data_IF_990511677268
#
_entry.id   IF_990511677268
#
_cell.length_a   1.000
_cell.length_b   1.000
_cell.length_c   1.000
_cell.angle_alpha   90.00
_cell.angle_beta   90.00
_cell.angle_gamma   90.00
#
_symmetry.space_group_name_H-M   'P 1'
#
loop_
_entity.id
_entity.type
_entity.pdbx_description
1 polymer ?
#
# COMPACT_ATOMS: atom_id res chain seq x y z
N UNK A 1 -17.45 13.84 -9.18
CA UNK A 1 -16.50 13.05 -10.04
C UNK A 1 -15.48 12.92 -8.75
N UNK A 2 -14.66 11.32 -8.58
CA UNK A 2 -13.97 11.23 -7.86
C UNK A 2 -12.84 11.47 -8.53
N UNK A 3 -11.63 11.63 -7.89
CA UNK A 3 -10.10 12.49 -8.69
C UNK A 3 -9.64 11.05 -9.03
N UNK A 4 -9.35 11.07 -9.89
CA UNK A 4 -8.56 9.87 -10.63
C UNK A 4 -7.23 10.02 -10.23
N UNK A 5 -6.18 8.60 -9.18
CA UNK A 5 -5.28 9.06 -8.68
C UNK A 5 -4.13 8.78 -9.53
N UNK A 6 -2.80 8.71 -10.30
CA UNK A 6 -1.80 8.26 -10.58
C UNK A 6 -1.73 6.32 -10.32
N UNK A 7 -2.29 6.51 -8.94
CA UNK A 7 -2.00 5.26 -8.99
C UNK A 7 -3.43 4.10 -9.11
N UNK A 8 -4.34 4.64 -9.61
CA UNK A 8 -5.78 3.89 -9.84
C UNK A 8 -5.53 3.40 -11.04
N UNK A 9 -6.07 1.74 -11.22
CA UNK A 9 -6.17 0.80 -12.45
C UNK A 9 -7.56 0.79 -13.42
N UNK A 10 -7.50 1.03 -14.36
CA UNK A 10 -8.24 1.27 -15.22
C UNK A 10 -9.24 0.12 -14.83
N UNK A 11 -10.97 0.30 -15.13
CA UNK A 11 -12.08 -0.71 -14.53
C UNK A 11 -11.90 -2.01 -15.45
N UNK A 12 -11.19 -2.14 -16.92
CA UNK A 12 -11.36 -3.21 -17.42
C UNK A 12 -10.25 -3.89 -16.94
N UNK A 13 -9.37 -3.51 -16.61
CA UNK A 13 -7.79 -4.06 -15.53
C UNK A 13 -8.84 -5.18 -14.62
N UNK A 14 -9.49 -3.80 -13.47
CA UNK A 14 -10.25 -3.97 -12.26
C UNK A 14 -11.23 -5.09 -12.41
N UNK A 15 -12.24 -5.52 -13.63
CA UNK A 15 -12.67 -6.83 -14.18
C UNK A 15 -12.19 -7.81 -13.93
N UNK A 16 -10.91 -8.13 -14.63
CA UNK A 16 -10.15 -9.25 -14.51
C UNK A 16 -9.92 -9.84 -13.14
N UNK A 17 -9.72 -8.67 -12.33
CA UNK A 17 -9.11 -9.55 -10.85
C UNK A 17 -10.10 -9.05 -9.86
N UNK A 18 -11.40 -8.68 -10.34
CA UNK A 18 -12.61 -8.81 -9.39
C UNK A 18 -13.12 -10.00 -9.28
N UNK A 19 -13.23 -11.12 -9.45
CA UNK A 19 -13.82 -12.04 -9.21
C UNK A 19 -12.77 -13.29 -8.52
N UNK A 20 -11.54 -13.04 -8.15
CA UNK A 20 -10.26 -13.28 -7.41
C UNK A 20 -10.01 -12.48 -5.74
N UNK A 21 -10.94 -11.32 -5.96
CA UNK A 21 -10.96 -10.53 -4.56
C UNK A 21 -12.02 -10.89 -4.61
N UNK A 22 -13.15 -11.34 -5.19
CA UNK A 22 -14.77 -11.48 -4.91
C UNK A 22 -14.64 -13.20 -3.46
N UNK A 23 -13.65 -14.04 -4.50
CA UNK A 23 -13.59 -15.29 -4.01
C UNK A 23 -12.99 -15.38 -2.20
N UNK A 24 -12.80 -14.31 -1.78
CA UNK A 24 -11.60 -14.16 -1.12
C UNK A 24 -12.85 -14.02 0.71
N UNK A 25 -14.15 -13.78 0.25
CA UNK A 25 -14.84 -13.41 1.46
C UNK A 25 -16.60 -14.63 1.21
N UNK A 26 -16.37 -15.14 2.88
CA UNK A 26 -18.09 -15.44 2.50
C UNK A 26 -19.35 -14.82 2.61
N UNK A 27 -19.43 -15.08 1.68
CA UNK A 27 -20.93 -14.35 1.44
C UNK A 27 -22.16 -13.93 2.42
N UNK A 28 -21.85 -13.28 3.78
CA UNK A 28 -22.44 -12.82 4.86
C UNK A 28 -23.15 -11.69 5.29
N UNK A 29 -22.81 -10.57 4.28
CA UNK A 29 -23.70 -9.38 4.50
C UNK A 29 -23.79 -8.97 2.92
N UNK A 30 -24.76 -8.58 2.47
CA UNK A 30 -24.63 -7.45 0.73
C UNK A 30 -23.48 -6.57 0.80
N UNK A 31 -23.33 -6.74 -0.30
CA UNK A 31 -21.89 -5.40 -0.26
C UNK A 31 -22.44 -3.82 -0.58
N UNK A 32 -22.31 -3.27 1.03
CA UNK A 32 -22.16 -1.78 0.88
C UNK A 32 -21.45 -0.59 -0.21
N UNK A 33 -20.10 -1.79 0.04
CA UNK A 33 -19.27 -1.02 -0.42
C UNK A 33 -18.74 -0.96 -1.89
N UNK A 34 -18.19 -0.53 -2.85
CA UNK A 34 -17.60 -0.71 -3.90
C UNK A 34 -16.21 -1.37 -3.95
N UNK A 35 -15.86 -2.65 -4.43
CA UNK A 35 -14.44 -3.32 -4.40
C UNK A 35 -13.99 -2.83 -5.05
N UNK A 36 -14.04 -2.29 -6.53
CA UNK A 36 -13.15 -1.00 -7.18
C UNK A 36 -12.41 -0.01 -5.92
N UNK A 37 -13.26 1.21 -5.51
CA UNK A 37 -13.52 1.67 -4.62
C UNK A 37 -12.38 1.41 -3.35
N UNK A 38 -11.85 0.29 -2.93
CA UNK A 38 -11.46 -0.29 -1.69
C UNK A 38 -9.89 -0.97 -2.22
N UNK A 39 -10.41 -1.16 -3.43
CA UNK A 39 -8.56 -2.24 -4.40
C UNK A 39 -8.12 -0.22 -4.46
N UNK A 40 -8.77 0.34 -5.31
CA UNK A 40 -7.79 1.85 -5.47
C UNK A 40 -7.19 2.01 -4.16
N UNK A 41 -7.82 2.31 -2.98
CA UNK A 41 -7.37 2.94 -2.28
C UNK A 41 -6.48 2.45 -1.44
N UNK A 42 -6.24 0.56 -1.67
CA UNK A 42 -5.52 0.20 -1.43
C UNK A 42 -4.37 0.35 -2.22
N UNK A 43 -4.23 0.73 -3.71
CA UNK A 43 -3.17 0.78 -4.34
C UNK A 43 -2.60 2.27 -4.35
N UNK A 44 -3.25 2.87 -3.97
CA UNK A 44 -2.84 4.13 -3.37
C UNK A 44 -2.06 4.42 -1.92
N UNK A 45 -2.38 3.49 -1.30
CA UNK A 45 -1.30 2.92 0.42
C UNK A 45 -0.31 2.81 -0.48
N UNK A 46 -0.24 1.62 -0.96
CA UNK A 46 1.07 0.84 -1.18
C UNK A 46 1.96 1.89 -2.08
N UNK A 47 1.42 3.04 -3.20
CA UNK A 47 1.86 3.70 -3.61
C UNK A 47 2.74 4.69 -3.12
N UNK A 48 1.92 5.46 -2.32
CA UNK A 48 1.98 6.50 -1.70
C UNK A 48 2.79 6.41 0.06
N UNK A 49 2.59 5.17 0.47
CA UNK A 49 3.10 5.08 1.68
C UNK A 49 2.72 5.37 3.07
N UNK A 50 1.29 6.34 2.46
CA UNK A 50 1.04 7.11 3.80
C UNK A 50 0.44 6.51 4.79
N UNK A 51 -0.17 7.05 6.01
CA UNK A 51 -0.79 6.37 7.23
C UNK A 51 -2.12 5.95 6.62
N UNK A 52 -2.51 4.95 7.38
CA UNK A 52 -4.21 4.27 7.05
C UNK A 52 -5.06 6.02 7.27
N UNK A 53 -5.10 6.74 8.50
CA UNK A 53 -5.67 7.52 8.71
C UNK A 53 -5.86 9.11 7.94
N UNK A 54 -4.58 9.00 7.31
CA UNK A 54 -4.57 10.16 5.82
C UNK A 54 -4.73 9.74 4.41
N UNK A 55 -5.74 8.25 4.50
CA UNK A 55 -6.58 8.38 2.82
C UNK A 55 -7.36 9.40 3.40
N UNK A 56 -7.53 9.84 2.05
CA UNK A 56 -8.51 10.96 1.15
C UNK A 56 -9.94 10.69 1.71
N UNK A 57 -10.63 11.35 1.92
CA UNK A 57 -12.28 11.21 2.14
C UNK A 57 -13.19 10.81 1.02
N UNK A 58 -12.71 11.07 -0.15
CA UNK A 58 -13.24 10.14 -1.84
C UNK A 58 -13.38 9.02 -1.64
N UNK A 59 -12.16 8.33 -0.97
CA UNK A 59 -12.49 6.61 -0.53
C UNK A 59 -13.28 6.29 0.56
N UNK A 60 -13.84 5.20 0.41
CA UNK A 60 -14.50 4.64 1.67
C UNK A 60 -13.34 4.65 3.15
N UNK A 61 -14.31 4.45 3.99
CA UNK A 61 -13.64 4.62 5.44
C UNK A 61 -12.03 3.64 5.59
N UNK A 62 -11.43 4.64 5.78
CA UNK A 62 -9.90 3.69 6.17
C UNK A 62 -10.00 2.03 7.09
N UNK A 63 -11.27 2.54 7.88
CA UNK A 63 -11.19 0.99 8.41
C UNK A 63 -11.76 -0.23 7.83
N UNK A 64 -12.83 0.37 6.51
CA UNK A 64 -13.14 -0.85 5.73
C UNK A 64 -12.01 -1.34 5.09
N UNK A 65 -11.37 -0.56 4.53
CA UNK A 65 -9.99 -0.44 3.67
C UNK A 65 -9.11 -1.94 4.53
N UNK A 66 -9.08 -1.36 5.65
CA UNK A 66 -7.74 -2.11 6.12
C UNK A 66 -8.45 -3.30 6.55
N UNK A 67 -9.88 -3.91 6.54
CA UNK A 67 -10.30 -4.80 6.63
C UNK A 67 -10.26 -5.40 5.34
N UNK A 68 -10.81 -5.09 4.69
CA UNK A 68 -10.51 -6.02 3.30
C UNK A 68 -8.92 -5.94 3.04
N UNK A 69 -8.03 -5.11 3.36
CA UNK A 69 -6.43 -5.45 3.30
C UNK A 69 -6.42 -6.43 3.61
N UNK A 70 -6.58 -6.89 5.15
CA UNK A 70 -6.29 -7.83 6.37
C UNK A 70 -7.01 -9.25 5.27
N UNK A 71 -7.86 -9.16 5.12
CA UNK A 71 -8.49 -10.47 4.12
C UNK A 71 -7.69 -10.54 3.01
N UNK A 72 -7.43 -9.77 2.03
CA UNK A 72 -6.75 -10.14 1.12
C UNK A 72 -5.08 -10.73 1.03
N UNK A 73 -4.45 -9.62 2.37
CA UNK A 73 -3.33 -10.26 2.68
C UNK A 73 -3.18 -11.27 3.56
N UNK A 74 -4.29 -12.23 3.46
CA UNK A 74 -4.19 -13.35 4.51
C UNK A 74 -3.30 -14.30 3.27
N UNK A 75 -2.19 -15.25 3.97
CA UNK A 75 -1.74 -16.21 3.16
C UNK A 75 -2.57 -16.92 3.12
N UNK A 76 -2.65 -17.60 1.26
CA UNK A 76 -3.29 -19.06 1.10
C UNK A 76 -2.07 -19.98 0.25
N UNK A 77 -2.62 -21.36 0.08
CA UNK A 77 -1.19 -21.88 -0.82
C UNK A 77 -1.51 -21.61 -2.17
N UNK A 78 -0.04 -20.87 -2.11
CA UNK A 78 -0.18 -20.24 -3.47
C UNK A 78 0.11 -18.65 -3.60
N UNK A 79 0.35 -18.41 -2.24
CA UNK A 79 0.34 -16.86 -2.12
C UNK A 79 -0.79 -15.93 -1.48
N UNK A 80 -0.58 -14.47 -1.07
CA UNK A 80 -1.63 -13.86 -0.58
C UNK A 80 -2.93 -13.50 -1.96
N UNK A 81 -3.71 -12.91 -1.95
CA UNK A 81 -4.77 -13.02 -2.95
C UNK A 81 -4.42 -11.87 -3.20
N UNK A 82 -4.13 -10.73 -2.16
CA UNK A 82 -3.47 -9.80 -2.90
C UNK A 82 -2.21 -9.54 -3.72
N UNK A 83 -1.69 -10.48 -3.52
CA UNK A 83 -0.24 -10.62 -4.85
C UNK A 83 -0.68 -11.11 -5.76
N UNK A 84 -1.67 -12.25 -5.69
CA UNK A 84 -2.16 -12.73 -6.73
C UNK A 84 -2.88 -11.49 -7.84
N UNK A 85 -3.82 -10.53 -7.19
CA UNK A 85 -4.08 -9.64 -8.15
C UNK A 85 -3.12 -8.43 -8.12
N UNK A 86 -2.50 -8.23 -7.77
CA UNK A 86 -0.73 -7.01 -7.98
C UNK A 86 -0.24 -7.92 -9.34
N UNK A 87 -0.11 -9.35 -9.26
CA UNK A 87 0.89 -9.72 -10.67
C UNK A 87 -0.51 -9.43 -11.62
N UNK A 88 -1.44 -10.19 -11.37
CA UNK A 88 -3.05 -10.11 -12.95
C UNK A 88 -3.10 -8.24 -13.42
N UNK A 89 -3.00 -7.35 -11.98
CA UNK A 89 -3.12 -6.36 -12.61
C UNK A 89 -2.17 -5.71 -12.98
N UNK A 90 -0.56 -6.23 -13.50
CA UNK A 90 0.13 -5.72 -13.85
C UNK A 90 1.03 -4.12 -13.05
N UNK A 91 0.06 -4.29 -11.94
CA UNK A 91 0.93 -3.42 -10.95
C UNK A 91 2.26 -3.81 -10.65
N UNK A 92 2.87 -2.61 -11.16
CA UNK A 92 4.58 -2.09 -11.06
C UNK A 92 4.52 -1.28 -9.31
N UNK A 93 5.20 -2.31 -8.06
CA UNK A 93 4.73 -1.46 -7.24
C UNK A 93 6.10 -0.60 -7.43
N UNK A 94 5.93 1.07 -6.11
CA UNK A 94 6.62 1.96 -6.25
C UNK A 94 8.29 1.68 -6.60
N UNK A 95 8.97 2.36 -7.04
CA UNK A 95 10.36 2.27 -7.99
C UNK A 95 10.86 2.25 -6.73
N UNK A 96 10.61 2.84 -5.31
CA UNK A 96 10.96 2.82 -4.24
C UNK A 96 9.88 2.46 -2.54
N UNK A 97 10.24 1.81 -1.78
CA UNK A 97 8.62 1.97 -1.30
C UNK A 97 9.25 3.28 -0.12
N UNK A 98 7.53 3.82 0.61
CA UNK A 98 7.86 4.58 2.08
C UNK A 98 8.86 4.02 3.13
N UNK A 99 9.07 2.86 3.36
CA UNK A 99 9.90 2.58 4.18
C UNK A 99 11.28 2.81 3.75
N UNK A 100 11.63 2.11 2.63
CA UNK A 100 12.81 2.41 1.65
C UNK A 100 13.56 4.11 1.59
N UNK A 101 12.39 4.59 0.97
CA UNK A 101 12.69 6.58 1.77
C UNK A 101 12.87 6.78 3.05
N UNK A 102 12.18 6.46 3.82
CA UNK A 102 12.52 6.49 5.19
C UNK A 102 13.83 5.74 5.86
N UNK A 103 14.03 4.70 5.24
CA UNK A 103 15.46 3.85 6.24
C UNK A 103 16.76 5.04 5.20
N UNK A 104 16.58 5.40 3.49
CA UNK A 104 17.42 6.15 3.20
C UNK A 104 17.64 7.32 3.87
N UNK A 105 16.77 7.99 4.59
CA UNK A 105 16.55 9.26 5.50
C UNK A 105 17.18 9.08 7.02
N UNK A 106 17.28 7.65 7.66
CA UNK A 106 17.90 7.35 8.94
C UNK A 106 19.43 7.32 8.28
N UNK A 107 19.04 6.88 7.67
CA UNK A 107 20.79 5.89 7.24
C UNK A 107 21.64 7.55 7.11
N UNK A 108 21.54 8.53 5.87
CA UNK A 108 21.82 9.94 5.76
C UNK A 108 22.11 10.37 7.11
N UNK A 109 20.95 10.69 8.25
CA UNK A 109 21.39 11.38 9.55
C UNK A 109 22.06 10.31 10.49
N UNK A 110 22.45 9.10 9.99
CA UNK A 110 23.86 8.02 10.84
C UNK A 110 25.02 8.46 10.04
N UNK A 111 25.17 8.54 9.39
CA UNK A 111 26.53 9.12 8.39
C UNK A 111 26.79 10.72 9.09
N UNK A 112 25.53 11.30 9.20
CA UNK A 112 26.53 12.59 9.73
C UNK A 112 26.83 12.74 10.91
N UNK A 113 26.26 11.92 11.72
CA UNK A 113 26.84 11.60 13.12
C UNK A 113 28.21 11.31 13.47
N UNK A 114 28.58 10.34 12.42
CA UNK A 114 29.98 9.71 12.53
C UNK A 114 30.58 10.91 12.08
N UNK A 115 30.79 11.75 11.49
CA UNK A 115 31.47 12.69 11.16
C UNK A 115 31.97 14.03 11.98
N UNK A 116 30.65 13.69 12.92
CA UNK A 116 31.46 14.59 14.33
C UNK A 116 32.28 13.54 15.50
N UNK A 117 32.81 12.50 15.32
CA UNK A 117 32.98 12.00 16.02
C UNK A 117 34.46 11.74 16.07
N UNK A 118 35.27 12.32 15.22
CA UNK A 118 36.77 12.55 15.05
C UNK A 118 37.56 13.94 15.20
N UNK A 119 37.04 14.45 15.98
CA UNK A 119 37.93 15.75 16.48
C UNK A 119 38.82 15.64 17.42
N UNK A 120 40.02 14.62 17.56
CA UNK A 120 40.89 14.17 18.44
C UNK A 120 41.58 15.15 19.93
N UNK A 121 41.55 14.76 20.73
CA UNK A 121 42.09 14.87 21.87
C UNK A 121 43.69 15.27 21.98
N UNK A 122 43.55 16.50 21.13
CA UNK A 122 44.97 17.45 21.25
C UNK A 122 45.32 18.59 21.60
N UNK A 123 45.92 18.23 22.98
CA UNK A 123 46.60 20.00 23.64
C UNK A 123 46.52 20.36 25.00
N UNK A 124 47.52 19.87 26.01
CA UNK A 124 47.39 20.30 27.31
C UNK A 124 47.00 20.17 28.17
#
# INVERSE_FOLDING_TARGET
>A
MRKSYPSDISRSQFEAIKPLLESARKKTSPRRVDLYEVFCAVLYLLRSGCQWRMLPEEFPKWRTVHSYWTIWSEQREGGSLLERALKKSGWRGPRETGAQRLQRVLDRGRAEREECGHGGLEGL
#
